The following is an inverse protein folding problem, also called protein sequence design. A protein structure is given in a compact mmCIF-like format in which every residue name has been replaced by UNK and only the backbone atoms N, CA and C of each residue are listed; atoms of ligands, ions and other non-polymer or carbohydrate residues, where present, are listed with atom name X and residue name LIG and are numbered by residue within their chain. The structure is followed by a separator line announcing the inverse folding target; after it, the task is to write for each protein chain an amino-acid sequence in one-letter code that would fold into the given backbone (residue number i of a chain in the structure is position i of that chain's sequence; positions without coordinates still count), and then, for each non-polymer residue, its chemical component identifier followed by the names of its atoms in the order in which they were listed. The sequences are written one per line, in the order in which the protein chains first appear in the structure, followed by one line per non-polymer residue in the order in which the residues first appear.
data_IF_090976190539
#
_entry.id   IF_090976190539
#
_cell.length_a   1.000
_cell.length_b   1.000
_cell.length_c   1.000
_cell.angle_alpha   90.00
_cell.angle_beta   90.00
_cell.angle_gamma   90.00
#
_symmetry.space_group_name_H-M   'P 1'
#
loop_
_entity.id
_entity.type
_entity.pdbx_description
1 polymer ?
#
# COMPACT_ATOMS: atom_id res chain seq x y z
N UNK A 1 -0.40 17.47 5.00
CA UNK A 1 0.34 16.43 5.05
C UNK A 1 0.88 15.77 3.86
N UNK A 2 2.22 15.29 3.91
CA UNK A 2 2.79 14.94 2.52
C UNK A 2 2.95 13.50 2.86
N UNK A 3 3.12 12.87 1.80
CA UNK A 3 3.34 11.33 1.71
C UNK A 3 3.73 10.87 0.06
N UNK A 4 5.27 10.15 0.35
CA UNK A 4 5.52 9.78 -1.16
C UNK A 4 5.54 8.47 -1.27
N UNK A 5 5.34 8.10 -2.38
CA UNK A 5 5.58 6.98 -2.50
C UNK A 5 6.68 6.45 -3.75
N UNK A 6 7.26 5.39 -3.57
CA UNK A 6 8.21 4.97 -4.64
C UNK A 6 8.16 3.60 -5.12
N UNK A 7 8.45 3.81 -6.69
CA UNK A 7 8.20 2.11 -7.01
C UNK A 7 9.91 2.12 -6.97
N UNK A 8 10.10 1.20 -6.05
CA UNK A 8 11.81 0.76 -5.85
C UNK A 8 11.82 -0.83 -6.84
N UNK A 9 12.17 -0.37 -8.12
CA UNK A 9 12.19 -1.34 -9.13
C UNK A 9 13.03 -2.43 -9.07
N UNK A 10 14.17 -2.48 -8.23
CA UNK A 10 15.15 -3.32 -8.89
C UNK A 10 14.60 -4.14 -7.39
N UNK A 11 14.25 -3.90 -6.09
CA UNK A 11 13.46 -4.60 -5.09
C UNK A 11 12.11 -4.53 -5.08
N UNK A 12 11.75 -5.03 -6.80
CA UNK A 12 10.44 -5.45 -6.80
C UNK A 12 9.61 -5.45 -5.87
N UNK A 13 9.29 -4.07 -5.24
CA UNK A 13 8.27 -3.57 -4.31
C UNK A 13 8.16 -1.68 -4.45
N UNK A 14 6.15 -1.71 -4.22
CA UNK A 14 6.19 -0.64 -3.87
C UNK A 14 6.75 0.13 -2.27
N UNK A 15 7.06 1.48 -2.37
CA UNK A 15 7.50 1.54 -0.77
C UNK A 15 6.60 3.17 -0.60
N UNK A 16 5.96 3.32 0.85
CA UNK A 16 5.27 4.55 1.50
C UNK A 16 6.26 5.60 2.37
N UNK A 17 5.93 6.61 2.32
CA UNK A 17 6.82 7.12 3.73
C UNK A 17 5.99 8.49 4.05
N UNK A 18 5.44 8.55 5.27
CA UNK A 18 4.92 10.00 5.60
C UNK A 18 6.20 11.30 5.77
N UNK A 19 5.92 12.17 5.78
CA UNK A 19 6.89 13.05 5.72
C UNK A 19 7.26 12.82 7.16
N UNK A 20 8.41 13.31 7.30
CA UNK A 20 9.25 13.31 8.55
C UNK A 20 9.63 12.28 8.42
N UNK A 21 8.59 11.23 8.07
CA UNK A 21 9.35 9.41 8.69
C UNK A 21 10.42 8.96 8.40
N UNK A 22 11.63 8.80 8.95
CA UNK A 22 13.16 8.15 8.50
C UNK A 22 12.86 7.30 7.61
N UNK A 23 12.04 6.15 7.90
CA UNK A 23 11.67 4.71 7.11
C UNK A 23 10.51 5.45 6.22
N UNK A 24 10.71 3.58 5.50
CA UNK A 24 9.51 3.46 4.59
C UNK A 24 8.83 2.15 5.08
N UNK A 25 7.92 1.85 4.54
CA UNK A 25 6.56 0.79 4.67
C UNK A 25 6.38 0.20 3.51
N UNK A 26 6.97 -0.98 2.92
CA UNK A 26 6.17 -2.05 1.48
C UNK A 26 5.00 -1.94 1.87
N UNK A 27 4.12 -1.57 0.23
CA UNK A 27 2.87 -1.57 0.70
C UNK A 27 2.18 -2.61 -0.63
N UNK A 28 3.30 -2.90 -1.48
CA UNK A 28 3.14 -3.47 -2.21
C UNK A 28 3.95 -4.46 -3.06
N UNK A 29 4.02 -5.55 -3.39
CA UNK A 29 5.08 -6.63 -3.62
C UNK A 29 6.31 -7.16 -2.23
N UNK A 30 7.35 -6.75 -2.64
CA UNK A 30 8.78 -7.20 -1.11
C UNK A 30 8.71 -8.77 -0.88
N UNK A 31 7.86 -9.62 -1.34
CA UNK A 31 7.68 -11.31 -1.16
C UNK A 31 8.52 -11.78 -2.28
N UNK A 32 9.63 -10.95 -3.20
CA UNK A 32 10.48 -11.67 -4.10
C UNK A 32 10.03 -11.46 -5.68
N UNK A 33 10.32 -11.43 -6.70
CA UNK A 33 9.92 -11.32 -8.19
C UNK A 33 9.07 -12.59 -8.37
N UNK A 34 7.71 -11.92 -9.16
CA UNK A 34 6.97 -12.63 -10.02
C UNK A 34 5.53 -12.31 -10.21
N UNK A 35 4.72 -12.56 -10.78
CA UNK A 35 3.46 -12.78 -11.83
C UNK A 35 2.53 -13.20 -10.75
N UNK A 36 2.55 -13.16 -9.30
CA UNK A 36 1.37 -13.21 -8.39
C UNK A 36 0.83 -11.88 -7.93
N UNK A 37 -0.51 -12.54 -7.55
CA UNK A 37 -1.57 -10.81 -7.15
C UNK A 37 -0.69 -9.57 -6.40
N UNK A 38 0.38 -10.38 -5.86
CA UNK A 38 0.70 -9.35 -4.56
C UNK A 38 2.53 -9.31 -5.00
N UNK A 39 2.57 -9.61 -6.13
CA UNK A 39 4.49 -9.88 -6.70
C UNK A 39 4.22 -9.16 -8.06
N UNK A 40 5.35 -8.32 -7.78
CA UNK A 40 5.97 -7.62 -9.12
C UNK A 40 7.28 -7.82 -9.74
N UNK A 41 7.14 -7.53 -11.07
CA UNK A 41 8.90 -7.44 -11.84
C UNK A 41 9.25 -6.14 -12.12
N UNK A 42 10.05 -5.89 -11.48
CA UNK A 42 10.53 -4.54 -11.97
C UNK A 42 9.25 -3.12 -12.05
N UNK A 43 8.68 -2.80 -11.16
CA UNK A 43 7.56 -1.75 -11.17
C UNK A 43 8.62 -0.50 -11.58
N UNK A 44 7.91 0.45 -12.49
CA UNK A 44 8.84 1.52 -13.17
C UNK A 44 7.75 2.72 -12.69
N UNK A 45 6.78 2.73 -12.83
CA UNK A 45 5.70 3.80 -12.43
C UNK A 45 4.57 3.81 -11.85
N UNK A 46 4.42 4.89 -11.57
CA UNK A 46 2.92 5.00 -10.07
C UNK A 46 2.19 5.96 -10.51
N UNK A 47 0.83 6.05 -10.71
CA UNK A 47 -0.30 7.04 -10.69
C UNK A 47 -1.31 6.51 -9.84
N UNK A 48 -1.95 7.66 -9.48
CA UNK A 48 -3.41 7.92 -8.66
C UNK A 48 -4.64 8.27 -9.84
N UNK A 49 -5.68 7.71 -9.55
CA UNK A 49 -6.79 8.36 -9.66
C UNK A 49 -7.45 9.06 -8.59
N UNK A 50 -8.70 10.02 -8.81
CA UNK A 50 -8.90 10.54 -8.22
C UNK A 50 -9.60 9.82 -7.63
N UNK A 51 -10.03 8.53 -7.44
CA UNK A 51 -11.06 7.78 -5.88
C UNK A 51 -9.73 7.41 -5.09
N UNK A 52 -8.48 7.44 -5.49
CA UNK A 52 -7.35 7.10 -4.30
C UNK A 52 -6.59 5.57 -4.93
N UNK A 53 -7.23 5.19 -5.70
CA UNK A 53 -6.48 3.77 -6.16
C UNK A 53 -5.14 4.28 -6.95
N UNK A 54 -4.30 3.34 -6.42
CA UNK A 54 -2.81 3.67 -7.49
C UNK A 54 -2.92 2.55 -8.11
N UNK A 55 -2.15 3.08 -9.51
CA UNK A 55 -1.95 2.57 -10.87
C UNK A 55 -0.48 1.82 -10.79
N UNK A 56 -0.12 0.63 -10.59
CA UNK A 56 1.53 0.54 -10.88
C UNK A 56 1.60 -0.21 -12.63
N UNK A 57 2.70 0.31 -13.13
CA UNK A 57 3.39 -0.37 -14.22
C UNK A 57 4.27 -1.59 -13.44
N UNK A 58 4.09 -2.53 -14.46
CA UNK A 58 4.59 -3.55 -13.88
C UNK A 58 5.12 -4.47 -14.57
N UNK A 59 6.44 -3.66 -15.40
CA UNK A 59 6.85 -3.97 -16.31
C UNK A 59 7.41 -5.47 -17.19
N UNK A 60 7.97 -5.98 -16.26
CA UNK A 60 8.55 -7.15 -16.61
C UNK A 60 7.22 -8.58 -16.68
N UNK A 61 6.22 -8.09 -16.12
CA UNK A 61 4.80 -8.99 -16.30
C UNK A 61 4.39 -8.21 -17.53
N UNK A 62 4.44 -7.23 -18.17
CA UNK A 62 3.76 -7.01 -19.24
C UNK A 62 2.54 -6.51 -18.93
N UNK A 63 1.83 -5.87 -17.55
CA UNK A 63 0.63 -5.73 -17.12
C UNK A 63 0.83 -4.01 -16.16
N UNK A 64 -0.55 -3.41 -16.83
CA UNK A 64 -0.67 -2.66 -15.18
C UNK A 64 -1.73 -2.75 -14.12
N UNK A 65 -1.41 -3.01 -13.08
CA UNK A 65 -1.99 -3.44 -11.73
C UNK A 65 -2.62 -2.26 -10.82
N UNK A 66 -3.64 -2.52 -10.54
CA UNK A 66 -4.31 -1.36 -9.83
C UNK A 66 -4.86 -1.88 -8.20
N UNK A 67 -4.46 -0.56 -7.73
CA UNK A 67 -4.38 -1.73 -5.89
C UNK A 67 -5.73 -0.58 -5.78
N UNK A 68 -6.20 -0.71 -4.65
CA UNK A 68 -7.17 -0.01 -3.46
C UNK A 68 -6.24 0.42 -2.47
N UNK A 69 -6.04 1.74 -2.10
CA UNK A 69 -4.75 2.22 -1.36
C UNK A 69 -5.23 2.53 0.16
N UNK A 70 -5.15 2.18 1.17
CA UNK A 70 -5.85 2.87 2.39
C UNK A 70 -5.05 3.91 2.78
N UNK A 71 -5.51 5.02 2.54
CA UNK A 71 -5.25 6.80 2.76
C UNK A 71 -5.25 6.78 4.31
N UNK A 72 -5.85 5.77 5.28
CA UNK A 72 -5.67 6.05 6.42
C UNK A 72 -4.34 6.65 6.77
N UNK A 73 -4.27 7.76 7.65
CA UNK A 73 -3.08 8.45 7.74
C UNK A 73 -3.56 8.44 9.30
N UNK A 74 -3.44 7.33 10.07
CA UNK A 74 -3.68 7.38 11.40
C UNK A 74 -2.55 8.22 12.07
N UNK A 75 -3.32 9.20 12.55
CA UNK A 75 -3.16 10.02 12.94
C UNK A 75 -3.42 10.80 14.58
N UNK A 76 -2.84 10.13 15.31
CA UNK A 76 -3.16 10.37 16.82
C UNK A 76 -4.76 9.35 16.74
N UNK A 77 -4.36 7.99 17.13
CA UNK A 77 -5.25 7.11 17.71
C UNK A 77 -5.81 6.35 17.56
N UNK A 78 -6.13 6.61 16.72
CA UNK A 78 -7.48 5.54 16.05
C UNK A 78 -7.26 5.28 14.66
N UNK A 79 -7.53 4.05 14.33
CA UNK A 79 -7.95 4.18 12.98
C UNK A 79 -9.66 3.02 13.05
N UNK A 80 -10.36 3.85 12.48
CA UNK A 80 -11.48 3.21 12.35
C UNK A 80 -11.71 3.00 10.73
N UNK A 81 -11.62 1.33 10.37
CA UNK A 81 -11.98 1.34 8.65
C UNK A 81 -13.35 0.54 8.83
N UNK A 82 -14.21 1.09 8.12
CA UNK A 82 -15.76 0.55 7.96
C UNK A 82 -15.52 -0.24 7.01
N UNK A 83 -15.37 -1.71 6.86
CA UNK A 83 -15.39 -2.87 5.87
C UNK A 83 -17.23 -3.20 6.22
N UNK A 84 -17.76 -2.56 5.24
CA UNK A 84 -19.49 -3.44 4.95
C UNK A 84 -18.92 -5.01 3.93
N UNK A 85 -19.55 -5.99 4.44
CA UNK A 85 -19.72 -7.37 3.92
C UNK A 85 -20.55 -7.98 4.75
N UNK A 86 -21.70 -9.08 3.78
CA UNK A 86 -22.77 -9.40 4.25
C UNK A 86 -22.48 -10.67 5.46
N UNK A 87 -23.86 -10.70 5.85
CA UNK A 87 -24.67 -11.60 6.94
C UNK A 87 -23.52 -11.65 8.17
N UNK A 88 -24.68 -10.97 9.07
CA UNK A 88 -25.03 -10.72 10.44
C UNK A 88 -23.86 -11.66 11.73
N UNK A 89 -23.18 -11.08 11.29
CA UNK A 89 -22.15 -11.38 12.50
C UNK A 89 -20.53 -10.45 12.52
N UNK A 90 -20.89 -9.26 13.48
CA UNK A 90 -20.32 -7.78 14.22
C UNK A 90 -18.93 -8.65 14.51
N UNK A 91 -17.67 -8.83 13.61
CA UNK A 91 -16.34 -9.32 14.45
C UNK A 91 -15.51 -8.12 14.45
N UNK A 92 -15.40 -7.17 15.60
CA UNK A 92 -14.67 -6.05 15.89
C UNK A 92 -13.24 -6.65 15.53
N UNK A 93 -12.48 -6.20 14.98
CA UNK A 93 -10.91 -6.57 14.55
C UNK A 93 -9.94 -5.43 14.46
N UNK A 94 -9.81 -4.85 15.42
CA UNK A 94 -8.70 -3.54 15.94
C UNK A 94 -7.42 -4.14 15.19
N UNK A 95 -7.08 -4.06 13.95
CA UNK A 95 -5.96 -4.27 13.48
C UNK A 95 -4.97 -2.24 13.87
N UNK A 96 -3.97 -2.85 15.10
CA UNK A 96 -3.28 -2.16 15.85
C UNK A 96 -2.29 -1.66 14.51
N UNK A 97 -2.44 -0.25 14.13
CA UNK A 97 -1.18 0.25 13.40
C UNK A 97 -0.03 0.40 14.56
N UNK A 98 0.82 -0.11 14.86
CA UNK A 98 2.03 -0.26 15.08
C UNK A 98 3.05 1.11 15.02
N UNK A 99 3.16 1.48 16.49
CA UNK A 99 3.83 2.50 16.47
C UNK A 99 5.55 2.37 16.49
N UNK A 100 6.08 2.34 15.37
CA UNK A 100 7.41 2.47 15.92
C UNK A 100 7.73 4.02 15.98
N UNK A 101 8.70 4.13 17.14
CA UNK A 101 8.85 5.49 17.40
C UNK A 101 10.75 5.74 17.89
N UNK A 102 11.17 5.56 17.01
CA UNK A 102 12.79 6.17 17.25
C UNK A 102 12.96 7.64 15.61
#
# INVERSE_FOLDING_TARGET
MGTVYVADSINHRIMRWFKGSKSGNVIIGGRGIGSGTDQLAYPEDLQFDRQGNLYVVDLNNNRIQMFTIDKSSCVKGTCETLLLFERSTFLYQSSSCRFDLE
#
